data_IF_766726433438
#
_entry.id   IF_766726433438
#
_cell.length_a   1.000
_cell.length_b   1.000
_cell.length_c   1.000
_cell.angle_alpha   90.00
_cell.angle_beta   90.00
_cell.angle_gamma   90.00
#
_symmetry.space_group_name_H-M   'P 1'
#
loop_
_entity.id
_entity.type
_entity.pdbx_description
1 polymer ?
#
# COMPACT_ATOMS: atom_id res chain seq x y z
N UNK A 1 -32.37 -1.92 9.95
CA UNK A 1 -31.69 -1.16 11.23
C UNK A 1 -30.74 -0.47 11.01
N UNK A 2 -30.39 -0.35 9.54
CA UNK A 2 -28.89 0.78 8.93
C UNK A 2 -29.88 1.89 8.49
N UNK A 3 -30.12 2.22 8.62
CA UNK A 3 -30.73 3.50 7.99
C UNK A 3 -31.09 4.53 9.48
N UNK A 4 -31.64 3.56 10.24
CA UNK A 4 -31.48 4.84 11.95
C UNK A 4 -30.01 4.65 12.21
N UNK A 5 -29.15 3.88 12.54
CA UNK A 5 -27.70 4.11 12.46
C UNK A 5 -27.59 4.99 11.64
N UNK A 6 -27.41 4.89 10.57
CA UNK A 6 -26.71 6.29 9.59
C UNK A 6 -27.48 7.47 9.89
N UNK A 7 -28.57 7.73 9.83
CA UNK A 7 -29.59 9.15 10.32
C UNK A 7 -29.05 9.41 11.96
N UNK A 8 -28.68 8.21 13.04
CA UNK A 8 -27.87 9.24 14.13
C UNK A 8 -26.67 8.91 13.98
N UNK A 9 -25.73 8.96 13.02
CA UNK A 9 -24.64 8.54 13.00
C UNK A 9 -24.06 10.59 12.20
N UNK A 10 -25.31 10.51 11.33
CA UNK A 10 -25.33 11.84 10.35
C UNK A 10 -26.06 13.14 11.68
N UNK A 11 -26.27 12.68 12.56
CA UNK A 11 -26.86 14.03 13.80
C UNK A 11 -25.83 14.19 14.63
N UNK A 12 -24.84 12.87 15.01
CA UNK A 12 -23.66 13.31 15.82
C UNK A 12 -22.71 14.25 15.01
N UNK A 13 -22.71 13.64 13.68
CA UNK A 13 -21.28 14.27 12.21
C UNK A 13 -21.79 15.88 12.42
N UNK A 14 -22.97 16.19 12.20
CA UNK A 14 -23.35 17.36 12.16
C UNK A 14 -23.86 18.15 13.16
N UNK A 15 -23.66 17.79 14.27
CA UNK A 15 -23.46 18.41 15.67
C UNK A 15 -21.74 18.56 16.06
N UNK A 16 -21.16 17.88 16.06
CA UNK A 16 -19.40 17.97 15.97
C UNK A 16 -19.07 19.16 14.76
N UNK A 17 -19.59 18.96 13.66
CA UNK A 17 -19.36 19.69 12.36
C UNK A 17 -19.27 20.99 12.76
N UNK A 18 -20.38 21.63 13.27
CA UNK A 18 -20.70 23.14 13.79
C UNK A 18 -20.14 23.33 14.92
N UNK A 19 -19.71 22.46 15.73
CA UNK A 19 -19.27 23.13 17.00
C UNK A 19 -17.84 23.76 16.75
N UNK A 20 -17.67 22.47 16.16
CA UNK A 20 -15.68 22.66 15.58
C UNK A 20 -15.39 23.46 14.47
N UNK A 21 -16.20 23.81 13.80
CA UNK A 21 -16.11 24.17 11.94
C UNK A 21 -14.96 23.49 11.07
N UNK A 22 -14.54 21.84 11.64
CA UNK A 22 -13.72 21.40 10.84
C UNK A 22 -14.83 19.85 11.03
N UNK A 23 -13.83 19.19 9.58
CA UNK A 23 -14.87 17.42 9.28
C UNK A 23 -14.05 16.92 10.48
N UNK A 24 -15.91 15.69 10.28
CA UNK A 24 -15.66 14.88 11.70
C UNK A 24 -14.61 13.91 11.57
N UNK A 25 -13.63 13.20 12.54
CA UNK A 25 -13.08 12.09 12.12
C UNK A 25 -11.48 12.72 11.77
N UNK A 26 -11.40 13.88 11.31
CA UNK A 26 -10.06 14.89 10.70
C UNK A 26 -9.25 14.88 12.46
N UNK A 27 -9.73 14.78 13.40
CA UNK A 27 -9.25 15.26 14.71
C UNK A 27 -9.79 14.15 15.55
N UNK A 28 -8.77 13.08 15.93
CA UNK A 28 -9.45 12.26 16.87
C UNK A 28 -9.71 12.77 18.33
N UNK A 29 -8.93 13.90 18.87
CA UNK A 29 -9.50 14.27 19.85
C UNK A 29 -10.21 14.84 20.54
N UNK A 30 -11.14 15.85 19.40
CA UNK A 30 -12.17 16.32 19.34
C UNK A 30 -13.14 15.36 18.74
N UNK A 31 -13.00 14.16 18.30
CA UNK A 31 -14.18 13.56 17.58
C UNK A 31 -14.26 12.20 18.66
N UNK A 32 -13.34 11.96 19.58
CA UNK A 32 -13.71 10.96 20.56
C UNK A 32 -15.31 10.81 21.06
N UNK A 33 -15.41 12.52 21.54
CA UNK A 33 -16.83 12.34 22.55
C UNK A 33 -17.61 11.93 21.90
N UNK A 34 -17.93 11.97 20.07
CA UNK A 34 -18.66 11.42 19.42
C UNK A 34 -19.05 10.35 18.80
N UNK A 35 -17.98 9.58 19.04
CA UNK A 35 -17.73 8.28 18.94
C UNK A 35 -18.04 7.17 20.01
N UNK A 36 -17.75 7.91 21.34
CA UNK A 36 -18.29 7.67 22.54
C UNK A 36 -19.78 7.70 22.80
N UNK A 37 -20.56 8.42 22.14
CA UNK A 37 -21.80 9.03 22.12
C UNK A 37 -22.30 7.80 21.00
N UNK A 38 -22.05 7.74 20.29
CA UNK A 38 -22.19 6.48 18.91
C UNK A 38 -21.99 5.13 19.50
N UNK A 39 -20.89 4.69 20.52
CA UNK A 39 -20.62 3.58 20.71
C UNK A 39 -21.93 3.26 21.72
N UNK A 40 -22.37 4.12 22.32
CA UNK A 40 -23.66 4.26 23.75
C UNK A 40 -24.58 3.97 23.28
N UNK A 41 -24.96 4.36 22.22
CA UNK A 41 -25.98 4.52 21.10
C UNK A 41 -26.04 2.71 20.82
N UNK A 42 -25.27 2.09 20.50
CA UNK A 42 -25.14 0.80 19.42
C UNK A 42 -25.17 -0.17 20.30
N UNK A 43 -24.17 0.10 21.89
CA UNK A 43 -24.36 -0.80 22.74
C UNK A 43 -26.41 -0.85 23.24
N UNK A 44 -26.82 -0.18 23.45
CA UNK A 44 -28.42 0.01 23.83
C UNK A 44 -29.32 -0.90 23.01
N UNK A 45 -28.61 -0.17 21.33
CA UNK A 45 -29.51 -1.29 20.20
C UNK A 45 -29.29 -2.67 19.77
N UNK A 46 -28.03 -2.86 20.69
CA UNK A 46 -27.49 -4.13 20.80
C UNK A 46 -28.16 -5.32 21.71
N UNK A 47 -28.32 -4.69 23.12
CA UNK A 47 -28.80 -5.29 24.21
C UNK A 47 -30.80 -5.09 23.55
N UNK A 48 -31.66 -4.65 22.73
CA UNK A 48 -32.67 -4.56 22.01
C UNK A 48 -32.56 -5.55 21.08
N UNK A 49 -31.79 -5.81 20.53
CA UNK A 49 -31.56 -7.02 19.11
C UNK A 49 -30.04 -7.45 18.97
N UNK A 50 -29.92 -8.41 20.20
CA UNK A 50 -28.56 -8.94 19.73
C UNK A 50 -28.37 -9.53 18.54
N UNK A 51 -29.43 -10.46 17.88
CA UNK A 51 -28.60 -11.00 16.96
C UNK A 51 -28.31 -9.77 15.70
N UNK A 52 -28.82 -8.79 15.63
CA UNK A 52 -28.80 -7.46 14.47
C UNK A 52 -27.56 -6.90 14.11
N UNK A 53 -26.84 -7.59 12.68
CA UNK A 53 -25.90 -7.28 11.97
C UNK A 53 -26.17 -5.92 11.83
N UNK A 54 -26.24 -5.31 11.58
CA UNK A 54 -26.17 -3.71 11.15
C UNK A 54 -25.26 -3.42 12.12
N UNK A 55 -26.28 -3.60 13.75
CA UNK A 55 -25.71 -2.80 15.01
C UNK A 55 -24.06 -3.51 15.56
N UNK A 56 -24.08 -4.83 15.35
CA UNK A 56 -22.80 -5.09 15.62
C UNK A 56 -21.69 -5.24 15.20
N UNK A 57 -21.82 -5.26 13.57
CA UNK A 57 -20.55 -4.57 12.62
C UNK A 57 -20.27 -3.11 12.83
N UNK A 58 -21.40 -2.18 12.59
CA UNK A 58 -21.09 -0.70 13.05
C UNK A 58 -20.90 -0.38 14.44
N UNK A 59 -20.93 -1.30 15.46
CA UNK A 59 -20.47 -1.03 16.99
C UNK A 59 -18.90 -1.39 16.64
N UNK A 60 -18.44 -2.55 16.05
CA UNK A 60 -17.00 -3.04 15.88
C UNK A 60 -16.43 -1.94 15.05
N UNK A 61 -16.53 -1.53 14.04
CA UNK A 61 -16.18 -0.18 13.09
C UNK A 61 -16.17 0.74 13.88
N UNK A 62 -16.94 1.49 15.00
CA UNK A 62 -16.95 2.61 16.05
C UNK A 62 -16.00 2.28 17.16
N UNK A 63 -15.65 1.43 17.76
CA UNK A 63 -14.53 0.49 18.32
C UNK A 63 -13.19 0.51 17.98
N UNK A 64 -13.22 0.52 16.67
CA UNK A 64 -11.75 0.29 16.07
C UNK A 64 -11.60 2.17 15.77
N UNK A 65 -12.18 3.17 15.03
CA UNK A 65 -12.21 3.97 15.32
C UNK A 65 -12.08 4.94 16.66
N UNK A 66 -12.26 4.42 17.49
CA UNK A 66 -11.91 4.55 18.89
C UNK A 66 -10.72 4.21 19.25
N UNK A 67 -10.10 3.38 18.38
CA UNK A 67 -9.09 2.63 19.48
C UNK A 67 -8.66 2.43 20.61
N UNK A 68 -10.06 1.51 20.61
CA UNK A 68 -10.78 0.98 22.28
C UNK A 68 -9.52 -0.25 22.80
N UNK A 69 -8.75 -0.01 23.62
CA UNK A 69 -7.66 -0.91 23.60
C UNK A 69 -8.11 -2.43 24.35
N UNK A 70 -9.72 -1.84 25.09
CA UNK A 70 -9.99 -3.29 25.82
C UNK A 70 -11.06 -3.95 24.98
N UNK A 71 -11.47 -3.62 23.74
CA UNK A 71 -12.75 -3.78 22.57
C UNK A 71 -11.37 -5.21 22.14
N UNK A 72 -11.97 -6.06 21.84
CA UNK A 72 -11.03 -7.12 21.04
C UNK A 72 -12.13 -7.18 20.01
N UNK A 73 -11.92 -7.15 19.04
CA UNK A 73 -12.81 -6.77 17.66
C UNK A 73 -13.03 -8.36 16.88
N UNK A 74 -11.40 -8.72 16.84
CA UNK A 74 -11.80 -10.29 16.50
C UNK A 74 -12.46 -11.19 17.59
N UNK A 75 -12.76 -11.01 18.93
CA UNK A 75 -13.20 -12.15 19.81
C UNK A 75 -14.69 -11.66 19.90
N UNK A 76 -14.53 -10.16 19.75
CA UNK A 76 -16.67 -9.82 19.68
C UNK A 76 -17.06 -10.31 18.50
N UNK A 77 -16.61 -10.51 17.20
CA UNK A 77 -17.32 -10.92 15.94
C UNK A 77 -17.52 -12.47 15.85
N UNK A 78 -16.11 -12.74 16.52
CA UNK A 78 -16.44 -14.13 16.32
C UNK A 78 -17.20 -15.00 17.49
N UNK A 79 -18.03 -14.71 18.56
CA UNK A 79 -18.51 -14.80 19.47
C UNK A 79 -20.49 -14.42 19.40
N UNK A 80 -20.23 -13.46 18.60
CA UNK A 80 -21.49 -13.13 17.72
C UNK A 80 -22.07 -13.89 16.47
N UNK A 81 -20.66 -15.02 15.92
CA UNK A 81 -21.13 -16.04 14.91
C UNK A 81 -21.59 -16.95 15.61
N UNK A 82 -20.77 -16.88 16.86
CA UNK A 82 -20.95 -18.72 18.01
C UNK A 82 -22.54 -18.73 18.33
N UNK A 83 -22.85 -17.35 18.62
CA UNK A 83 -23.87 -17.26 19.39
C UNK A 83 -24.92 -17.38 18.07
N UNK A 84 -25.45 -16.64 17.03
CA UNK A 84 -26.09 -16.52 16.08
C UNK A 84 -25.99 -16.79 14.44
N UNK A 85 -24.88 -17.58 14.55
CA UNK A 85 -24.66 -18.03 12.79
C UNK A 85 -25.47 -19.02 12.22
N UNK A 86 -26.81 -19.39 12.91
CA UNK A 86 -27.23 -20.38 12.22
C UNK A 86 -28.62 -19.72 11.86
N UNK A 87 -28.67 -18.86 12.91
CA UNK A 87 -30.00 -17.88 12.39
C UNK A 87 -29.95 -16.45 10.90
N UNK A 88 -28.39 -16.08 10.98
CA UNK A 88 -28.08 -15.21 9.79
C UNK A 88 -28.28 -16.04 8.50
N UNK A 89 -28.59 -14.55 7.35
CA UNK A 89 -28.28 -14.97 6.05
C UNK A 89 -26.89 -15.23 5.65
N UNK A 90 -27.35 -15.37 4.51
CA UNK A 90 -25.83 -15.58 3.81
C UNK A 90 -25.12 -14.56 3.54
N UNK A 91 -25.63 -13.51 3.60
CA UNK A 91 -25.08 -12.45 3.15
C UNK A 91 -24.97 -11.43 4.33
N UNK A 92 -25.66 -11.79 5.48
CA UNK A 92 -24.85 -11.25 6.73
C UNK A 92 -23.73 -12.04 7.54
N UNK A 93 -23.93 -13.37 7.30
CA UNK A 93 -22.62 -13.64 7.43
C UNK A 93 -21.19 -13.75 6.57
N UNK A 94 -21.75 -13.26 5.15
CA UNK A 94 -20.42 -12.78 4.78
C UNK A 94 -19.93 -11.72 5.20
N UNK A 95 -20.56 -10.76 5.22
CA UNK A 95 -20.65 -9.76 5.87
C UNK A 95 -19.77 -8.98 7.14
N UNK A 96 -19.99 -10.27 8.07
CA UNK A 96 -19.37 -10.73 9.24
C UNK A 96 -17.87 -11.02 9.35
N UNK A 97 -18.16 -11.78 7.83
CA UNK A 97 -16.97 -12.84 7.96
C UNK A 97 -16.04 -11.68 6.84
N UNK A 98 -16.56 -11.10 5.67
CA UNK A 98 -15.16 -9.63 5.46
C UNK A 98 -14.70 -9.31 6.63
N UNK A 99 -15.46 -8.65 7.44
CA UNK A 99 -15.28 -7.60 8.56
C UNK A 99 -14.42 -8.12 9.22
N UNK A 100 -14.35 -9.67 9.77
CA UNK A 100 -13.13 -10.33 10.40
C UNK A 100 -12.03 -10.53 9.70
N UNK A 101 -12.06 -10.58 8.21
CA UNK A 101 -10.76 -10.69 7.88
C UNK A 101 -10.33 -9.55 7.64
N UNK A 102 -10.66 -8.23 7.70
CA UNK A 102 -10.05 -6.90 7.71
C UNK A 102 -9.01 -6.59 8.79
N UNK A 103 -8.89 -7.41 10.34
CA UNK A 103 -8.30 -7.37 11.33
C UNK A 103 -6.78 -7.96 11.11
N UNK A 104 -6.79 -9.36 10.27
CA UNK A 104 -5.60 -9.96 10.27
C UNK A 104 -4.79 -10.14 9.45
N UNK A 105 -4.77 -8.73 9.03
CA UNK A 105 -3.68 -7.89 7.65
C UNK A 105 -2.66 -9.15 6.74
N UNK A 106 -3.88 -9.74 5.99
CA UNK A 106 -3.09 -10.56 4.69
C UNK A 106 -2.67 -12.11 5.70
N UNK A 107 -3.12 -12.03 6.55
CA UNK A 107 -2.70 -13.60 7.60
C UNK A 107 -3.29 -14.84 7.06
N UNK A 108 -3.14 -16.03 7.29
CA UNK A 108 -3.57 -17.16 6.69
C UNK A 108 -5.27 -17.06 7.23
N UNK A 109 -5.49 -16.64 8.90
CA UNK A 109 -6.78 -16.15 8.98
C UNK A 109 -7.73 -15.60 8.08
N UNK A 110 -6.55 -13.88 7.61
CA UNK A 110 -7.53 -13.38 6.93
C UNK A 110 -8.07 -13.83 5.58
N UNK A 111 -7.10 -14.54 5.08
CA UNK A 111 -7.74 -15.70 3.46
C UNK A 111 -8.93 -16.71 4.40
N UNK A 112 -8.70 -17.12 5.01
CA UNK A 112 -9.83 -18.27 5.47
C UNK A 112 -11.03 -17.48 5.26
N UNK A 113 -11.19 -15.89 5.98
CA UNK A 113 -12.36 -15.43 6.94
C UNK A 113 -13.03 -15.13 4.79
N UNK A 114 -12.40 -14.62 3.87
CA UNK A 114 -12.19 -13.70 2.99
C UNK A 114 -13.03 -14.65 2.10
N UNK A 115 -12.37 -16.19 1.99
CA UNK A 115 -13.01 -17.26 1.70
C UNK A 115 -13.69 -17.83 1.65
N UNK A 116 -14.76 -18.10 3.36
CA UNK A 116 -15.91 -17.88 3.79
C UNK A 116 -16.56 -17.17 3.22
N UNK A 117 -16.70 -15.88 3.15
CA UNK A 117 -17.71 -14.77 2.64
C UNK A 117 -18.03 -14.67 1.03
N UNK A 118 -16.94 -15.13 0.10
CA UNK A 118 -16.92 -15.44 -0.75
C UNK A 118 -17.59 -17.07 -1.58
N UNK A 119 -17.62 -17.69 -0.29
CA UNK A 119 -18.55 -18.94 -0.80
C UNK A 119 -19.74 -19.13 -0.77
N UNK A 120 -20.13 -17.85 -0.02
CA UNK A 120 -21.45 -17.51 0.38
C UNK A 120 -21.88 -16.54 -0.60
N UNK A 121 -21.45 -16.45 -1.67
CA UNK A 121 -21.16 -15.64 -2.94
C UNK A 121 -21.58 -14.04 -2.32
N UNK A 122 -20.57 -13.47 -1.54
CA UNK A 122 -21.13 -12.17 -0.88
C UNK A 122 -20.69 -11.25 -2.08
N UNK A 123 -22.16 -10.37 -1.82
CA UNK A 123 -22.15 -8.98 -2.59
C UNK A 123 -21.12 -7.84 -2.27
N UNK A 124 -20.37 -8.08 -1.29
CA UNK A 124 -19.48 -6.80 -1.15
C UNK A 124 -18.61 -6.82 -1.31
N UNK A 125 -17.29 -5.40 -2.16
CA UNK A 125 -16.74 -5.65 -3.15
C UNK A 125 -15.49 -5.34 -2.22
N UNK A 126 -15.52 -5.22 -1.14
CA UNK A 126 -14.02 -5.16 0.59
C UNK A 126 -14.07 -6.79 0.34
N UNK A 127 -14.83 -8.09 0.30
CA UNK A 127 -14.47 -9.01 0.22
C UNK A 127 -13.57 -9.49 -0.77
N UNK A 128 -13.58 -8.95 -2.03
CA UNK A 128 -13.11 -9.70 -3.73
C UNK A 128 -11.56 -8.61 -3.58
N UNK A 129 -11.53 -7.03 -3.00
CA UNK A 129 -10.92 -6.07 -3.09
C UNK A 129 -9.52 -7.17 -2.28
N UNK A 130 -10.32 -7.38 -0.69
CA UNK A 130 -9.20 -8.33 0.28
C UNK A 130 -8.74 -8.85 -0.23
N UNK A 131 -9.43 -10.06 -0.93
CA UNK A 131 -8.51 -11.19 -1.89
C UNK A 131 -7.98 -10.95 -3.18
N UNK A 132 -7.81 -9.89 -3.58
CA UNK A 132 -7.13 -9.33 -4.81
C UNK A 132 -5.96 -8.56 -4.45
N UNK A 133 -5.69 -7.89 -3.28
CA UNK A 133 -4.72 -7.60 -2.34
C UNK A 133 -3.98 -8.44 -1.64
N UNK A 134 -4.35 -9.56 -1.23
CA UNK A 134 -3.92 -10.88 -0.14
C UNK A 134 -3.05 -11.38 -1.44
N UNK A 135 -3.64 -11.93 -2.58
CA UNK A 135 -2.64 -12.40 -3.49
C UNK A 135 -1.96 -11.62 -4.51
N UNK A 136 -2.01 -10.75 -4.02
CA UNK A 136 -1.20 -9.51 -4.66
C UNK A 136 0.21 -9.34 -4.02
N UNK A 137 0.06 -9.29 -2.63
CA UNK A 137 0.92 -9.17 -1.56
C UNK A 137 1.76 -10.87 -2.24
N UNK A 138 1.06 -12.17 -2.12
CA UNK A 138 1.34 -13.37 -2.19
C UNK A 138 2.45 -13.40 -3.36
N UNK A 139 1.91 -12.55 -4.65
CA UNK A 139 2.63 -12.46 -5.83
C UNK A 139 4.25 -12.08 -5.01
N UNK A 140 4.32 -10.83 -4.82
CA UNK A 140 5.12 -10.11 -4.40
C UNK A 140 6.09 -10.63 -3.76
N UNK A 141 5.59 -11.46 -2.91
CA UNK A 141 6.47 -12.63 -2.40
C UNK A 141 7.33 -13.76 -2.99
N UNK A 142 6.52 -14.55 -3.72
CA UNK A 142 6.82 -15.54 -3.90
C UNK A 142 7.13 -15.39 -5.56
N UNK A 143 7.02 -14.33 -6.12
CA UNK A 143 7.48 -13.92 -7.67
C UNK A 143 6.28 -14.97 -8.52
N UNK A 144 5.39 -15.90 -8.22
CA UNK A 144 4.81 -17.02 -8.90
C UNK A 144 3.60 -15.97 -9.69
N UNK A 145 3.81 -16.26 -11.05
CA UNK A 145 2.86 -15.21 -11.71
C UNK A 145 1.40 -16.13 -11.34
N UNK A 146 0.95 -17.24 -10.89
CA UNK A 146 -0.58 -17.75 -10.84
C UNK A 146 -0.99 -16.56 -9.57
N UNK A 147 -0.27 -16.29 -8.65
CA UNK A 147 -1.04 -15.53 -7.76
C UNK A 147 -0.95 -14.27 -8.70
N UNK A 148 -0.51 -13.57 -9.01
CA UNK A 148 -0.99 -12.13 -10.14
C UNK A 148 -2.41 -12.83 -10.79
N UNK A 149 -2.47 -13.70 -11.40
CA UNK A 149 -3.92 -14.03 -11.91
C UNK A 149 -4.90 -14.04 -11.15
N UNK A 150 -4.40 -14.94 -9.91
CA UNK A 150 -5.45 -14.82 -8.78
C UNK A 150 -6.35 -13.58 -8.67
N UNK A 151 -4.71 -12.89 -8.22
CA UNK A 151 -5.34 -11.03 -7.77
C UNK A 151 -6.31 -10.62 -9.12
N UNK A 152 -5.79 -10.61 -10.31
CA UNK A 152 -6.19 -10.16 -11.43
C UNK A 152 -7.68 -9.99 -10.97
N UNK A 153 -7.91 -11.44 -11.09
CA UNK A 153 -9.75 -12.06 -11.09
C UNK A 153 -10.55 -11.58 -9.91
N UNK A 154 -9.83 -11.59 -8.81
CA UNK A 154 -10.72 -10.88 -7.74
C UNK A 154 -10.80 -9.44 -7.95
N UNK A 155 -9.79 -8.31 -8.54
CA UNK A 155 -10.20 -7.05 -8.53
C UNK A 155 -10.77 -6.93 -9.60
N UNK A 156 -11.08 -7.46 -10.72
CA UNK A 156 -11.92 -7.63 -11.65
C UNK A 156 -13.30 -7.82 -11.37
N UNK A 157 -13.52 -8.68 -10.86
CA UNK A 157 -14.71 -8.82 -9.68
C UNK A 157 -15.17 -7.98 -8.90
N UNK A 158 -14.24 -7.47 -7.93
CA UNK A 158 -13.93 -6.03 -7.31
C UNK A 158 -15.02 -5.06 -8.15
N UNK A 159 -14.27 -4.79 -9.44
CA UNK A 159 -14.89 -3.41 -10.16
C UNK A 159 -16.09 -3.64 -10.89
N UNK A 160 -16.46 -4.65 -11.43
CA UNK A 160 -17.74 -5.84 -11.69
C UNK A 160 -19.02 -5.28 -10.81
N UNK A 161 -18.67 -5.58 -9.78
CA UNK A 161 -19.56 -5.32 -8.33
C UNK A 161 -19.68 -3.70 -8.05
N UNK A 162 -18.55 -3.08 -7.71
CA UNK A 162 -18.73 -1.53 -7.57
C UNK A 162 -17.61 -0.84 -8.58
N UNK A 163 -17.60 0.01 -9.74
CA UNK A 163 -16.97 1.10 -10.14
C UNK A 163 -16.16 1.93 -9.42
N UNK A 164 -15.27 2.21 -8.71
CA UNK A 164 -15.02 3.01 -8.05
C UNK A 164 -13.61 3.71 -8.84
N UNK A 165 -12.74 4.53 -7.97
CA UNK A 165 -11.13 4.60 -8.36
C UNK A 165 -10.22 3.66 -7.91
N UNK A 166 -10.78 3.17 -6.73
CA UNK A 166 -9.90 2.48 -6.02
C UNK A 166 -10.29 0.81 -6.76
N UNK A 167 -11.06 0.31 -7.25
CA UNK A 167 -11.26 -0.83 -7.63
C UNK A 167 -10.77 -0.43 -9.59
N UNK A 168 -11.04 0.11 -10.14
CA UNK A 168 -10.56 0.62 -11.35
C UNK A 168 -9.00 0.64 -11.44
N UNK A 169 -8.41 1.41 -10.33
CA UNK A 169 -6.91 1.37 -10.18
C UNK A 169 -6.56 -0.02 -9.86
N UNK A 170 -6.86 -0.71 -8.97
CA UNK A 170 -6.12 -1.97 -8.71
C UNK A 170 -6.31 -3.31 -9.90
N UNK A 171 -7.53 -3.05 -10.50
CA UNK A 171 -7.92 -3.83 -11.87
C UNK A 171 -6.68 -3.29 -12.80
N UNK A 172 -6.40 -2.14 -12.89
CA UNK A 172 -5.16 -1.51 -14.12
C UNK A 172 -3.84 -2.01 -13.08
N UNK A 173 -3.23 -1.87 -12.12
CA UNK A 173 -2.45 -2.15 -11.59
C UNK A 173 -1.88 -3.90 -12.18
N UNK A 174 -3.03 -4.53 -11.68
CA UNK A 174 -2.58 -6.07 -11.94
C UNK A 174 -2.84 -6.39 -13.12
N UNK A 175 -3.77 -5.73 -14.48
CA UNK A 175 -3.07 -5.62 -15.80
C UNK A 175 -1.74 -5.25 -16.37
N UNK A 176 -1.13 -4.27 -15.43
CA UNK A 176 0.20 -3.40 -15.80
C UNK A 176 1.29 -4.96 -15.25
N UNK A 177 1.27 -5.32 -13.72
CA UNK A 177 2.23 -6.16 -13.94
C UNK A 177 2.30 -7.37 -14.61
N UNK A 178 0.90 -7.79 -15.17
CA UNK A 178 0.27 -9.18 -16.35
C UNK A 178 1.12 -8.49 -17.61
N UNK A 179 1.54 -6.93 -17.96
CA UNK A 179 2.29 -6.14 -19.01
C UNK A 179 1.26 -6.24 -20.65
N UNK A 180 0.05 -6.25 -19.55
CA UNK A 180 -1.12 -5.63 -20.49
C UNK A 180 -1.09 -3.84 -20.30
N UNK A 181 0.29 -3.27 -20.89
CA UNK A 181 0.47 -2.10 -20.79
C UNK A 181 -0.70 -1.20 -21.52
N UNK A 182 -1.16 -1.53 -22.32
CA UNK A 182 -2.27 -0.40 -23.45
C UNK A 182 -3.56 -0.36 -22.27
N UNK A 183 -4.04 -1.84 -22.30
CA UNK A 183 -5.33 -1.70 -21.19
C UNK A 183 -5.12 -1.17 -20.04
N UNK A 184 -3.77 -1.53 -19.21
CA UNK A 184 -3.57 -0.92 -17.96
C UNK A 184 -4.23 0.81 -18.42
N UNK A 185 -3.47 1.74 -19.29
CA UNK A 185 -2.70 3.07 -19.69
C UNK A 185 -4.45 3.33 -19.83
N UNK A 186 -5.21 3.03 -20.72
CA UNK A 186 -6.51 3.23 -21.06
C UNK A 186 -7.18 3.13 -19.47
N UNK A 187 -7.27 2.55 -18.70
CA UNK A 187 -8.31 2.50 -17.38
C UNK A 187 -7.26 3.78 -16.63
N UNK A 188 -6.16 4.13 -16.45
CA UNK A 188 -5.16 5.11 -16.19
C UNK A 188 -5.75 6.28 -16.67
N UNK A 189 -5.47 6.66 -18.35
CA UNK A 189 -6.10 7.81 -18.72
C UNK A 189 -7.63 8.14 -18.25
N UNK A 190 -9.12 6.97 -18.56
CA UNK A 190 -10.03 7.51 -18.30
C UNK A 190 -10.09 7.81 -16.46
N UNK A 191 -9.26 6.88 -15.23
CA UNK A 191 -9.19 8.30 -14.37
C UNK A 191 -8.56 9.26 -14.13
N UNK A 192 -7.57 9.42 -15.02
CA UNK A 192 -7.06 10.96 -14.70
C UNK A 192 -8.51 12.23 -15.78
N UNK A 193 -9.07 11.68 -16.43
CA UNK A 193 -10.07 12.06 -16.97
C UNK A 193 -11.07 12.81 -15.57
N UNK A 194 -10.96 11.83 -14.97
CA UNK A 194 -12.09 12.41 -13.81
C UNK A 194 -11.88 12.63 -12.58
N UNK A 195 -10.05 12.53 -11.87
CA UNK A 195 -9.32 12.77 -11.49
C UNK A 195 -8.04 13.30 -11.83
N UNK A 196 -7.98 14.59 -12.11
CA UNK A 196 -7.01 15.52 -13.37
C UNK A 196 -5.67 15.69 -12.20
N UNK A 197 -5.97 15.98 -10.82
CA UNK A 197 -4.54 16.32 -10.25
C UNK A 197 -4.52 15.57 -9.33
N UNK A 198 -4.33 14.09 -9.61
CA UNK A 198 -3.95 12.89 -8.50
C UNK A 198 -2.57 12.43 -9.58
N UNK A 199 -1.57 12.16 -8.66
CA UNK A 199 -0.03 12.45 -9.08
C UNK A 199 0.47 10.72 -9.72
N UNK A 200 -0.44 10.22 -8.45
CA UNK A 200 -0.05 8.17 -8.79
C UNK A 200 -0.77 8.58 -9.98
N UNK A 201 -1.60 8.76 -10.74
CA UNK A 201 -2.09 8.08 -12.23
C UNK A 201 -1.10 9.04 -13.36
N UNK A 202 -0.70 9.65 -13.19
CA UNK A 202 0.61 10.43 -13.81
C UNK A 202 1.94 9.81 -13.85
N UNK A 203 2.23 9.08 -12.98
CA UNK A 203 3.48 8.42 -12.42
C UNK A 203 3.07 7.35 -13.30
N UNK A 204 1.78 6.05 -12.95
CA UNK A 204 1.04 4.91 -13.81
C UNK A 204 1.11 5.03 -15.18
N UNK A 205 0.67 6.44 -15.46
CA UNK A 205 0.47 6.89 -16.99
C UNK A 205 2.13 6.74 -17.76
N UNK A 206 2.86 7.24 -16.65
CA UNK A 206 4.66 7.45 -17.23
C UNK A 206 5.24 5.97 -17.35
N UNK A 207 4.85 5.12 -16.64
CA UNK A 207 5.41 3.76 -16.37
C UNK A 207 4.55 2.96 -18.11
N UNK A 208 3.14 3.09 -17.68
CA UNK A 208 2.72 2.58 -18.86
C UNK A 208 3.39 2.40 -20.16
N UNK A 209 4.14 4.26 -20.58
CA UNK A 209 3.87 4.54 -21.81
C UNK A 209 5.56 4.47 -22.24
N UNK A 210 6.79 3.74 -20.96
CA UNK A 210 8.04 3.80 -21.35
C UNK A 210 7.99 1.81 -21.67
N UNK A 211 6.67 1.23 -21.12
CA UNK A 211 6.90 0.04 -21.54
C UNK A 211 6.17 0.01 -23.45
N UNK A 212 5.44 0.80 -23.20
CA UNK A 212 5.14 0.77 -25.12
C UNK A 212 5.65 1.53 -25.82
N UNK A 213 7.08 1.87 -25.22
CA UNK A 213 7.73 2.83 -25.99
C UNK A 213 7.95 4.04 -26.53
N UNK A 214 7.14 4.74 -25.66
CA UNK A 214 6.03 6.16 -26.18
C UNK A 214 7.06 6.91 -25.40
N UNK A 215 8.57 7.40 -25.27
CA UNK A 215 9.53 8.17 -24.53
C UNK A 215 8.85 8.98 -24.57
N UNK A 216 8.87 10.10 -25.50
CA UNK A 216 8.26 11.33 -25.22
C UNK A 216 7.01 11.46 -24.71
N UNK A 217 5.81 10.69 -24.51
CA UNK A 217 4.88 10.65 -23.82
C UNK A 217 4.91 10.37 -22.13
N UNK A 218 6.32 9.45 -21.70
CA UNK A 218 6.40 9.25 -20.87
C UNK A 218 7.17 10.31 -19.85
N UNK A 219 8.11 10.87 -20.82
CA UNK A 219 8.79 12.49 -20.22
C UNK A 219 7.61 13.19 -19.75
N UNK A 220 6.76 13.32 -20.69
CA UNK A 220 5.20 14.76 -20.72
C UNK A 220 4.85 14.15 -19.77
N UNK A 221 4.73 12.97 -19.05
CA UNK A 221 3.93 12.47 -17.90
C UNK A 221 4.74 12.68 -16.45
N UNK A 222 5.93 12.47 -16.68
CA UNK A 222 6.87 12.19 -15.18
C UNK A 222 7.04 13.73 -14.88
N UNK A 223 7.26 14.62 -15.71
CA UNK A 223 7.37 15.97 -15.52
C UNK A 223 6.17 16.61 -14.94
N UNK A 224 5.13 16.35 -14.64
CA UNK A 224 4.00 16.86 -14.05
C UNK A 224 3.59 16.27 -12.38
N UNK A 225 4.39 14.84 -12.23
CA UNK A 225 4.33 14.56 -11.00
C UNK A 225 5.04 15.06 -10.47
N UNK A 226 4.68 15.79 -8.96
CA UNK A 226 5.19 17.13 -7.78
C UNK A 226 4.53 16.00 -6.63
N UNK A 227 5.38 15.56 -5.92
CA UNK A 227 5.44 14.67 -5.32
C UNK A 227 4.42 15.85 -3.44
N UNK A 228 3.96 14.74 -3.17
CA UNK A 228 3.38 15.69 -1.91
C UNK A 228 2.27 16.73 -2.22
N UNK A 229 2.06 16.92 -3.77
CA UNK A 229 0.94 17.84 -4.07
C UNK A 229 -0.53 17.50 -4.82
N UNK A 230 -0.33 15.87 -4.26
CA UNK A 230 -1.76 16.17 -4.64
C UNK A 230 -2.97 16.17 -4.28
N UNK A 231 -4.34 16.76 -4.94
CA UNK A 231 -5.69 17.54 -4.24
C UNK A 231 -6.07 16.20 -3.12
N UNK A 232 -6.37 16.98 -2.17
CA UNK A 232 -6.83 16.43 -1.22
C UNK A 232 -8.62 15.37 -1.37
N UNK A 233 -8.45 14.33 -2.49
CA UNK A 233 -9.63 13.13 -2.37
C UNK A 233 -9.39 12.95 -1.28
N UNK A 234 -10.69 12.02 -0.85
CA UNK A 234 -11.10 11.53 0.56
C UNK A 234 -10.85 10.13 0.11
N UNK A 235 -9.64 9.58 -0.27
CA UNK A 235 -8.54 8.79 -0.30
C UNK A 235 -7.71 8.62 -0.22
N UNK A 236 -6.41 7.99 0.21
CA UNK A 236 -5.27 7.61 0.77
C UNK A 236 -4.69 8.87 -0.06
N UNK A 237 -3.82 9.73 0.44
CA UNK A 237 -2.49 10.79 -0.47
C UNK A 237 -1.62 9.90 -0.83
N UNK A 238 -1.07 10.11 -2.19
CA UNK A 238 0.00 10.20 -2.47
C UNK A 238 0.95 9.12 -2.10
N UNK A 239 1.69 8.42 -1.62
CA UNK A 239 3.34 8.29 -1.58
C UNK A 239 3.90 8.20 -2.55
N UNK A 240 4.20 8.80 -3.59
CA UNK A 240 4.84 8.89 -4.64
C UNK A 240 6.44 10.21 -3.83
N UNK A 241 7.38 8.25 -4.09
CA UNK A 241 8.67 8.99 -3.89
C UNK A 241 9.90 9.48 -4.79
N UNK A 242 10.69 10.07 -4.65
CA UNK A 242 11.32 10.52 -6.22
C UNK A 242 11.89 9.73 -6.56
N UNK A 243 12.34 8.14 -5.85
CA UNK A 243 12.81 7.12 -6.28
C UNK A 243 12.32 6.85 -7.57
N UNK A 244 10.90 6.89 -7.70
CA UNK A 244 9.66 6.35 -8.32
C UNK A 244 9.29 7.50 -10.29
N UNK A 245 9.66 8.58 -9.90
CA UNK A 245 10.57 9.75 -10.92
C UNK A 245 11.96 9.31 -11.30
N UNK A 246 12.56 9.20 -10.53
CA UNK A 246 14.38 8.94 -11.41
C UNK A 246 14.38 7.99 -11.72
N UNK A 247 13.72 6.34 -11.13
CA UNK A 247 13.25 4.91 -11.98
C UNK A 247 12.60 5.33 -13.62
N UNK A 248 11.97 6.29 -13.86
CA UNK A 248 11.53 6.74 -15.36
C UNK A 248 12.63 7.35 -16.38
N UNK A 249 13.47 8.03 -15.59
CA UNK A 249 14.53 8.48 -16.41
C UNK A 249 15.53 7.55 -16.87
N UNK A 250 15.69 6.36 -15.66
CA UNK A 250 17.10 5.83 -15.73
C UNK A 250 16.49 4.54 -16.88
N UNK A 251 15.34 4.36 -16.98
CA UNK A 251 14.52 3.13 -17.54
C UNK A 251 14.32 3.56 -19.31
N UNK A 252 14.30 5.08 -19.76
CA UNK A 252 14.35 5.45 -20.81
C UNK A 252 15.85 6.55 -21.49
N UNK A 253 16.65 5.64 -20.85
CA UNK A 253 17.93 6.41 -20.70
C UNK A 253 18.35 7.45 -20.99
N UNK A 254 17.52 8.65 -20.07
CA UNK A 254 17.82 9.81 -19.98
C UNK A 254 19.32 9.76 -18.50
N UNK A 255 20.09 9.60 -19.28
CA UNK A 255 20.77 9.04 -17.95
C UNK A 255 21.36 10.54 -17.51
N UNK A 256 21.44 11.82 -18.38
CA UNK A 256 21.45 13.18 -17.69
C UNK A 256 20.69 13.26 -16.62
N UNK A 257 19.36 13.59 -17.07
CA UNK A 257 18.25 13.78 -15.87
C UNK A 257 18.30 13.24 -14.79
N UNK A 258 18.62 11.53 -14.75
CA UNK A 258 18.76 10.53 -13.85
C UNK A 258 19.60 10.99 -12.60
N UNK A 259 21.10 11.29 -13.65
CA UNK A 259 22.44 11.90 -12.56
C UNK A 259 21.73 13.08 -11.93
N UNK A 260 21.25 14.19 -12.57
CA UNK A 260 20.69 15.43 -11.96
C UNK A 260 19.87 15.25 -10.63
N UNK A 261 18.91 14.65 -10.97
CA UNK A 261 17.98 14.05 -9.70
C UNK A 261 18.32 13.13 -9.03
N UNK A 262 19.31 12.14 -8.88
CA UNK A 262 20.35 11.79 -7.90
C UNK A 262 20.83 12.88 -7.29
N UNK A 263 21.53 13.84 -7.56
CA UNK A 263 23.12 14.24 -7.34
C UNK A 263 22.48 15.22 -5.94
N UNK A 264 21.58 15.53 -5.74
CA UNK A 264 21.01 15.71 -4.12
C UNK A 264 20.67 14.64 -3.05
N UNK A 265 20.64 13.33 -3.60
CA UNK A 265 20.40 12.87 -2.83
C UNK A 265 21.91 11.79 -2.09
N UNK A 266 22.72 11.63 -2.77
CA UNK A 266 23.53 10.61 -2.92
C UNK A 266 24.66 11.27 -1.78
N UNK A 267 24.41 12.65 -1.14
CA UNK A 267 25.35 13.59 -0.28
C UNK A 267 24.82 12.70 1.32
N UNK A 268 23.68 12.13 1.03
CA UNK A 268 22.52 11.76 2.31
C UNK A 268 22.57 10.66 2.75
N UNK A 269 22.55 9.57 1.67
CA UNK A 269 22.05 8.42 1.81
C UNK A 269 23.12 7.46 1.60
N UNK A 270 23.03 5.99 2.07
CA UNK A 270 23.85 4.74 1.72
C UNK A 270 23.24 4.69 0.38
N UNK A 271 24.52 4.81 -0.42
CA UNK A 271 24.94 4.30 -1.82
C UNK A 271 25.14 2.97 -2.41
N UNK A 272 25.58 2.46 -1.64
CA UNK A 272 26.14 0.78 -1.91
C UNK A 272 25.58 0.06 -2.52
N UNK A 273 24.00 0.15 -2.72
CA UNK A 273 23.29 -0.55 -3.76
C UNK A 273 22.62 0.05 -4.89
N UNK A 274 23.19 1.07 -5.12
CA UNK A 274 22.85 1.89 -6.46
C UNK A 274 23.57 1.36 -7.73
N UNK A 275 23.65 0.41 -7.99
CA UNK A 275 24.12 -0.38 -9.14
C UNK A 275 24.00 0.64 -10.44
N UNK A 276 22.52 1.25 -10.87
CA UNK A 276 22.41 1.88 -11.78
C UNK A 276 22.95 3.18 -11.62
N UNK A 277 23.20 3.93 -10.74
CA UNK A 277 24.20 5.19 -10.30
C UNK A 277 25.03 4.55 -10.42
N UNK A 278 25.96 3.83 -9.86
CA UNK A 278 27.74 3.59 -10.40
C UNK A 278 27.46 3.31 -11.76
N UNK A 279 26.92 2.57 -12.16
CA UNK A 279 26.94 2.25 -13.99
C UNK A 279 26.80 3.41 -14.75
N UNK A 280 25.79 4.40 -14.33
CA UNK A 280 25.99 5.63 -15.44
C UNK A 280 26.87 6.36 -15.27
N UNK A 281 27.67 6.79 -13.86
CA UNK A 281 28.65 7.36 -13.92
C UNK A 281 30.07 6.93 -14.73
N UNK A 282 29.58 5.30 -14.28
CA UNK A 282 30.98 5.13 -15.60
C UNK A 282 30.62 5.17 -16.93
N UNK A 283 29.56 4.55 -17.45
CA UNK A 283 28.98 5.00 -19.02
C UNK A 283 29.22 6.38 -19.24
N UNK A 284 29.21 7.43 -18.18
CA UNK A 284 28.85 9.16 -18.86
C UNK A 284 30.66 9.51 -18.33
N UNK A 285 31.29 8.63 -18.27
CA UNK A 285 32.73 8.75 -17.68
C UNK A 285 32.98 10.43 -16.51
N UNK A 286 32.13 10.04 -15.72
CA UNK A 286 32.18 11.09 -14.47
C UNK A 286 33.54 9.89 -13.87
N UNK A 287 34.49 9.80 -14.12
CA UNK A 287 35.64 8.92 -13.43
C UNK A 287 35.83 9.27 -11.62
N UNK A 288 35.68 10.69 -11.19
CA UNK A 288 36.03 11.33 -9.93
C UNK A 288 34.96 11.29 -9.41
N UNK A 289 33.99 11.27 -9.65
CA UNK A 289 32.40 10.95 -9.09
C UNK A 289 32.54 9.93 -8.64
N UNK A 290 32.57 8.73 -9.60
CA UNK A 290 32.38 7.35 -9.56
C UNK A 290 33.68 6.64 -8.15
N UNK A 291 34.51 7.16 -8.74
CA UNK A 291 36.06 6.80 -7.53
C UNK A 291 35.65 7.61 -5.56
N UNK A 292 35.14 8.63 -5.87
CA UNK A 292 35.06 9.10 -4.67
C UNK A 292 33.97 8.49 -3.79
N UNK A 293 32.64 8.00 -4.39
CA UNK A 293 32.03 7.11 -3.78
C UNK A 293 32.13 5.23 -3.95
N UNK A 294 33.32 5.36 -4.50
CA UNK A 294 33.37 3.67 -4.05
C UNK A 294 34.23 3.76 -2.89
N UNK A 295 35.45 5.38 -2.59
CA UNK A 295 36.20 5.03 -1.50
C UNK A 295 35.05 5.57 -0.12
N UNK A 296 34.15 6.33 -0.16
CA UNK A 296 33.19 6.63 0.67
C UNK A 296 32.64 5.15 1.41
N UNK A 297 31.98 4.30 -0.02
CA UNK A 297 31.55 2.82 0.58
C UNK A 297 32.59 2.04 1.30
N UNK A 298 33.09 1.89 0.90
CA UNK A 298 34.32 0.99 1.48
C UNK A 298 34.40 1.14 2.93
N UNK A 299 34.93 2.42 3.09
CA UNK A 299 34.79 3.13 4.40
C UNK A 299 33.76 2.93 5.14
N UNK A 300 33.03 3.29 5.07
CA UNK A 300 31.42 3.05 5.43
C UNK A 300 31.18 1.31 5.98
N UNK A 301 31.06 0.63 4.90
CA UNK A 301 31.71 -0.38 5.55
C UNK A 301 32.69 -1.29 6.23
N UNK A 302 33.85 -0.54 5.95
CA UNK A 302 35.15 -0.75 7.43
C UNK A 302 34.82 -0.20 8.90
N UNK A 303 33.92 0.86 9.05
CA UNK A 303 33.46 1.58 9.97
C UNK A 303 32.51 0.72 10.94
N UNK A 304 31.51 0.46 9.99
CA UNK A 304 30.52 -0.48 9.85
C UNK A 304 30.77 -1.53 11.04
N UNK A 305 31.50 -2.54 10.14
CA UNK A 305 32.01 -3.99 10.95
C UNK A 305 33.07 -3.57 12.25
N UNK A 306 33.83 -2.74 12.26
CA UNK A 306 34.80 -2.12 13.03
C UNK A 306 33.75 -2.24 14.62
N UNK A 307 32.69 -1.18 14.55
CA UNK A 307 31.62 -0.67 15.26
C UNK A 307 30.83 -1.69 15.74
N UNK A 308 30.46 -3.00 14.65
CA UNK A 308 29.76 -4.22 15.08
C UNK A 308 30.81 -5.14 16.44
N UNK A 309 31.68 -5.14 15.64
CA UNK A 309 32.84 -5.64 16.49
C UNK A 309 33.23 -5.33 17.52
N UNK A 310 33.14 -4.07 17.87
CA UNK A 310 33.41 -3.74 19.11
C UNK A 310 32.54 -2.93 19.99
N UNK A 311 30.74 -3.20 19.64
CA UNK A 311 29.20 -3.46 20.49
C UNK A 311 29.30 -4.38 21.28
N UNK A 312 29.32 -4.29 22.62
CA UNK A 312 28.51 -5.52 23.82
C UNK A 312 27.31 -5.39 23.64
N UNK A 313 26.65 -4.41 23.16
CA UNK A 313 25.26 -4.59 23.23
C UNK A 313 24.49 -5.59 22.75
N UNK A 314 25.04 -6.65 21.99
CA UNK A 314 24.33 -7.66 21.55
C UNK A 314 23.34 -8.48 22.81
N UNK A 315 22.34 -8.95 22.34
CA UNK A 315 21.32 -9.85 22.86
C UNK A 315 22.18 -11.13 23.09
N UNK A 316 23.07 -11.55 21.92
CA UNK A 316 23.72 -12.63 22.26
C UNK A 316 25.35 -12.83 21.31
N UNK A 317 26.22 -13.80 21.37
CA UNK A 317 27.56 -13.71 20.55
C UNK A 317 27.24 -13.86 18.74
N UNK A 318 25.70 -15.31 18.75
CA UNK A 318 25.11 -15.95 17.97
C UNK A 318 24.92 -14.08 17.17
N UNK A 319 23.95 -13.07 17.21
CA UNK A 319 23.49 -12.35 16.62
C UNK A 319 24.65 -11.25 16.11
N UNK A 320 25.61 -10.97 17.01
CA UNK A 320 27.28 -9.88 16.77
C UNK A 320 27.67 -10.82 15.72
N UNK A 321 27.80 -12.32 15.89
CA UNK A 321 28.29 -12.57 14.33
C UNK A 321 27.80 -12.63 13.28
N UNK A 322 26.50 -12.93 13.38
CA UNK A 322 25.05 -13.28 12.20
C UNK A 322 25.16 -11.35 11.63
N UNK A 323 25.09 -10.24 12.37
CA UNK A 323 25.75 -8.82 12.28
C UNK A 323 26.66 -8.86 11.46
N UNK A 324 27.90 -9.09 12.14
CA UNK A 324 29.12 -9.13 11.78
C UNK A 324 29.20 -9.60 10.18
N UNK A 325 28.69 -10.70 9.76
CA UNK A 325 28.82 -11.68 8.83
C UNK A 325 27.90 -10.91 7.30
N UNK A 326 26.86 -10.25 8.19
CA UNK A 326 25.88 -9.35 7.23
C UNK A 326 26.47 -8.39 6.72
N UNK A 327 27.41 -7.30 7.20
CA UNK A 327 27.80 -6.25 6.87
C UNK A 327 28.90 -6.61 5.64
N UNK A 328 29.94 -8.03 6.44
CA UNK A 328 31.16 -8.38 5.41
C UNK A 328 29.99 -9.35 4.02
N UNK A 329 28.99 -9.28 4.14
CA UNK A 329 28.52 -9.75 2.55
C UNK A 329 27.93 -8.70 1.50
N UNK A 330 27.18 -7.78 2.32
CA UNK A 330 27.21 -6.75 1.80
C UNK A 330 28.32 -6.06 1.28
N UNK A 331 29.69 -5.88 2.17
CA UNK A 331 30.97 -5.38 1.15
C UNK A 331 31.43 -6.22 0.52
N UNK A 332 31.09 -7.46 0.13
CA UNK A 332 31.38 -8.35 -0.52
C UNK A 332 30.58 -8.11 -2.39
N UNK A 333 29.82 -7.93 -2.07
CA UNK A 333 28.47 -7.84 -3.02
C UNK A 333 28.89 -6.61 -3.40
N UNK A 334 28.81 -5.27 -3.17
CA UNK A 334 29.42 -3.86 -3.27
C UNK A 334 30.66 -3.96 -4.15
N UNK A 335 31.77 -4.82 -3.91
CA UNK A 335 32.78 -5.18 -4.45
C UNK A 335 32.94 -5.77 -5.82
N UNK A 336 32.16 -6.82 -5.93
CA UNK A 336 31.72 -7.91 -7.28
C UNK A 336 31.08 -6.72 -8.19
N UNK A 337 29.62 -5.83 -7.25
CA UNK A 337 28.69 -5.12 -8.47
C UNK A 337 30.14 -3.68 -9.17
N UNK A 338 31.17 -3.12 -8.39
CA UNK A 338 31.74 -2.57 -8.80
C UNK A 338 33.00 -3.11 -9.76
N UNK A 339 33.70 -4.18 -9.20
CA UNK A 339 34.60 -4.64 -10.28
C UNK A 339 33.72 -5.27 -11.54
N UNK A 340 32.22 -5.58 -11.72
CA UNK A 340 31.36 -6.21 -13.06
C UNK A 340 31.40 -4.60 -14.03
N UNK A 341 31.24 -3.45 -12.94
CA UNK A 341 30.77 -2.22 -14.25
C UNK A 341 31.84 -1.89 -14.42
N UNK A 342 33.09 -2.09 -13.83
CA UNK A 342 34.59 -1.58 -14.15
C UNK A 342 35.10 -2.40 -15.35
N UNK A 343 34.13 -3.95 -15.06
CA UNK A 343 34.69 -5.03 -16.36
C UNK A 343 34.38 -4.68 -17.66
N UNK A 344 32.98 -3.65 -17.72
CA UNK A 344 32.09 -3.73 -18.61
C UNK A 344 31.05 -4.89 -18.47
N UNK A 345 30.34 -4.52 -17.58
CA UNK A 345 28.80 -5.58 -17.27
C UNK A 345 28.04 -4.61 -18.44
N UNK A 346 26.59 -5.48 -18.49
CA UNK A 346 25.54 -4.84 -19.25
C UNK A 346 25.08 -3.84 -18.53
N UNK A 347 24.05 -2.96 -18.93
CA UNK A 347 23.24 -2.08 -18.29
C UNK A 347 22.08 -2.53 -17.45
N UNK A 348 22.56 -2.22 -16.05
CA UNK A 348 21.40 -2.97 -15.33
C UNK A 348 19.84 -2.92 -15.62
N UNK A 349 19.01 -3.82 -15.27
CA UNK A 349 18.05 -3.68 -15.85
C UNK A 349 16.85 -2.95 -14.27
N UNK A 350 16.20 -2.06 -14.47
CA UNK A 350 15.64 -1.66 -13.41
C UNK A 350 13.65 -2.65 -13.81
N UNK A 351 12.92 -2.76 -13.23
CA UNK A 351 11.65 -2.89 -13.02
C UNK A 351 11.23 -2.08 -12.07
N UNK A 352 10.10 -1.46 -13.23
CA UNK A 352 9.21 -0.03 -12.45
C UNK A 352 8.03 -1.27 -12.20
N UNK A 353 7.60 -0.94 -11.44
CA UNK A 353 6.78 -1.92 -10.44
C UNK A 353 5.30 -0.91 -10.06
N UNK A 354 3.82 -1.30 -10.09
CA UNK A 354 2.93 -0.65 -9.76
C UNK A 354 2.43 -1.46 -8.80
N UNK A 355 2.23 -0.55 -7.70
CA UNK A 355 1.36 -1.90 -6.19
C UNK A 355 -0.11 -0.66 -6.30
N UNK A 356 -1.05 -1.90 -5.87
CA UNK A 356 -2.19 -1.25 -5.57
C UNK A 356 -2.71 -0.49 -4.49
N UNK A 357 -3.61 0.48 -4.52
CA UNK A 357 -4.10 0.88 -3.50
C UNK A 357 -4.77 0.10 -2.24
N UNK A 358 -4.19 0.06 -1.23
CA UNK A 358 -5.15 -0.14 0.37
C UNK A 358 -6.10 0.42 0.28
N UNK A 359 -7.28 0.00 0.42
CA UNK A 359 -8.64 0.42 0.85
C UNK A 359 -9.28 -0.38 1.97
N UNK A 360 -10.56 0.62 2.76
CA UNK A 360 -10.67 -0.06 3.77
C UNK A 360 -11.48 -1.19 3.39
N UNK A 361 -11.07 -2.22 3.82
CA UNK A 361 -12.14 -3.71 3.81
C UNK A 361 -13.15 -3.99 4.74
N UNK A 362 -13.26 -3.07 5.68
CA UNK A 362 -14.22 -3.54 6.69
C UNK A 362 -15.68 -2.50 5.96
N UNK A 363 -17.01 -3.46 5.57
CA UNK A 363 -17.99 -3.16 5.05
C UNK A 363 -19.07 -1.90 5.52
N UNK A 364 -18.40 -2.59 6.67
CA UNK A 364 -19.71 -1.16 7.80
C UNK A 364 -18.39 -0.09 8.27
N UNK A 365 -17.54 0.21 7.39
CA UNK A 365 -16.73 1.80 7.89
C UNK A 365 -17.42 2.65 8.21
N UNK A 366 -17.32 2.92 9.43
CA UNK A 366 -18.03 4.66 10.02
C UNK A 366 -17.55 5.94 9.37
N UNK A 367 -16.11 5.48 9.06
CA UNK A 367 -15.43 6.81 8.34
C UNK A 367 -15.54 6.60 7.10
N UNK A 368 -15.61 5.65 6.12
CA UNK A 368 -15.99 5.66 4.64
C UNK A 368 -17.20 5.41 3.84
N UNK A 369 -18.32 4.98 5.08
CA UNK A 369 -19.69 4.17 4.34
C UNK A 369 -20.74 5.14 4.94
N UNK A 370 -20.57 5.60 5.92
CA UNK A 370 -21.36 6.50 6.57
C UNK A 370 -21.68 8.21 6.18
#
# INVERSE_FOLDING_TARGET
MLNKIKSHWHELKTEYENRYNKPFLKDFETSKEYLEKMKSYLLEKQSECPSNVDVVCTLASVCVELRDEEFDYVEFLQDFLNEFESSLSDNDKARVYTNLAFWEDFSKDSLMYFNKAKDLNSPFVETYTGLGLYYFSEFEFSKDEKNLKISYNYFKTAREIEESYVTSFNFAVSLFELKEYEKANEIFLGLLEIYPDRMRLLLCLAYCEVYLGNKTKAISYVEKVKPGQDVNYDFNTDDISEDQIIDVYYALEEYDMFLNLCGDCVEYYYTAEWEEYFYVLWLKNQKEKFFSLEEKNRKYFEEAIEEAIADEDYDSEKEKQETIASWEEDKRNFEEMIFSIKSGASIPKIKLRLYPEYSCFMVDCVRHKF
#
